data_IF_677376229160
#
_entry.id   IF_677376229160
#
_cell.length_a   1.000
_cell.length_b   1.000
_cell.length_c   1.000
_cell.angle_alpha   90.00
_cell.angle_beta   90.00
_cell.angle_gamma   90.00
#
_symmetry.space_group_name_H-M   'P 1'
#
loop_
_entity.id
_entity.type
_entity.pdbx_description
1 polymer ?
#
# COMPACT_ATOMS: atom_id res chain seq x y z
N UNK A 1 -23.08 17.82 -25.33
CA UNK A 1 -22.34 16.97 -26.13
C UNK A 1 -21.29 17.15 -25.35
N UNK A 2 -21.04 15.83 -24.73
CA UNK A 2 -19.89 15.32 -23.60
C UNK A 2 -18.75 15.14 -24.72
N UNK A 3 -17.42 16.13 -24.57
CA UNK A 3 -16.43 15.93 -25.35
C UNK A 3 -15.68 14.51 -24.26
N UNK A 4 -15.32 13.27 -25.42
CA UNK A 4 -14.99 12.55 -25.41
C UNK A 4 -13.53 13.04 -24.91
N UNK A 5 -12.66 12.91 -23.80
CA UNK A 5 -11.37 12.67 -23.32
C UNK A 5 -10.19 12.08 -23.42
N UNK A 6 -9.27 12.28 -24.36
CA UNK A 6 -8.82 11.17 -24.57
C UNK A 6 -7.36 11.36 -23.75
N UNK A 7 -6.76 10.43 -22.71
CA UNK A 7 -5.46 10.96 -22.49
C UNK A 7 -4.51 10.21 -23.70
N UNK A 8 -3.76 10.98 -24.04
CA UNK A 8 -2.78 10.59 -25.41
C UNK A 8 -1.35 10.59 -24.96
N UNK A 9 -0.95 9.80 -24.80
CA UNK A 9 0.54 9.24 -24.99
C UNK A 9 1.27 9.77 -25.97
N UNK A 10 2.17 10.76 -26.47
CA UNK A 10 3.29 10.74 -27.67
C UNK A 10 4.12 10.37 -27.51
N UNK A 11 5.14 9.61 -28.05
CA UNK A 11 6.12 9.25 -28.06
C UNK A 11 7.19 9.75 -27.87
N UNK A 12 6.63 11.22 -28.65
CA UNK A 12 7.76 12.39 -28.82
C UNK A 12 7.63 13.90 -27.73
N UNK A 13 6.62 13.74 -27.03
CA UNK A 13 6.18 14.49 -26.58
C UNK A 13 5.68 13.82 -24.57
N UNK A 14 6.78 13.86 -24.16
CA UNK A 14 6.90 13.72 -22.21
C UNK A 14 6.04 14.17 -21.43
N UNK A 15 5.43 15.38 -22.09
CA UNK A 15 5.22 16.86 -21.98
C UNK A 15 3.42 16.81 -21.50
N UNK A 16 2.68 16.55 -20.75
CA UNK A 16 1.38 16.39 -20.22
C UNK A 16 1.16 17.59 -21.05
N UNK A 17 0.30 17.65 -21.84
CA UNK A 17 -0.67 18.55 -22.42
C UNK A 17 -1.91 19.04 -21.64
N UNK A 18 -2.06 20.11 -20.54
CA UNK A 18 -2.99 20.24 -19.37
C UNK A 18 -3.91 21.30 -19.50
N UNK A 19 -5.22 20.64 -19.79
CA UNK A 19 -5.75 21.86 -19.71
C UNK A 19 -7.64 21.81 -19.40
N UNK A 20 -7.48 20.72 -17.99
CA UNK A 20 -8.65 21.14 -17.21
C UNK A 20 -8.74 20.93 -15.93
N UNK A 21 -9.44 20.84 -15.14
CA UNK A 21 -8.85 20.62 -13.49
C UNK A 21 -8.11 19.46 -12.98
N UNK A 22 -8.22 18.32 -13.57
CA UNK A 22 -7.14 17.39 -13.42
C UNK A 22 -5.75 17.40 -13.55
N UNK A 23 -5.77 18.75 -14.51
CA UNK A 23 -4.25 18.92 -14.60
C UNK A 23 -3.58 19.73 -13.08
N UNK A 24 -4.96 20.75 -12.23
CA UNK A 24 -4.46 21.27 -11.31
C UNK A 24 -4.10 20.47 -10.06
N UNK A 25 -4.89 19.17 -10.32
CA UNK A 25 -4.74 18.66 -9.50
C UNK A 25 -3.31 17.94 -9.38
N UNK A 26 -2.74 17.70 -10.18
CA UNK A 26 -1.91 16.52 -10.76
C UNK A 26 -0.46 17.97 -10.63
N UNK A 27 -0.83 19.52 -10.96
CA UNK A 27 0.57 20.36 -10.73
C UNK A 27 0.30 20.38 -9.01
N UNK A 28 -0.52 20.45 -8.43
CA UNK A 28 -0.75 20.77 -6.83
C UNK A 28 0.06 19.13 -6.52
N UNK A 29 -0.14 18.51 -7.20
CA UNK A 29 0.47 17.23 -6.42
C UNK A 29 2.17 17.35 -6.66
N UNK A 30 2.72 18.11 -7.58
CA UNK A 30 4.11 18.18 -7.24
C UNK A 30 4.95 19.08 -6.86
N UNK A 31 3.65 20.50 -7.00
CA UNK A 31 4.15 21.74 -6.04
C UNK A 31 3.99 21.46 -4.46
N UNK A 32 2.86 20.84 -3.93
CA UNK A 32 2.36 20.77 -2.66
C UNK A 32 2.80 19.56 -1.92
N UNK A 33 3.74 18.78 -2.53
CA UNK A 33 4.42 17.80 -1.95
C UNK A 33 5.84 18.40 -1.15
N UNK A 34 5.52 17.69 0.05
CA UNK A 34 6.63 18.25 1.32
C UNK A 34 8.03 17.87 0.32
N UNK A 35 9.13 18.42 0.50
CA UNK A 35 10.39 18.22 0.32
C UNK A 35 10.71 16.59 1.06
N UNK A 36 11.27 15.86 0.61
CA UNK A 36 11.55 14.53 1.17
C UNK A 36 12.87 14.61 2.37
N UNK A 37 12.46 14.11 3.61
CA UNK A 37 13.53 14.44 4.17
C UNK A 37 15.03 13.54 3.74
N UNK A 38 16.28 14.41 3.60
CA UNK A 38 17.48 13.47 2.88
C UNK A 38 18.25 12.53 4.58
N UNK A 39 18.88 12.01 4.12
CA UNK A 39 19.17 11.17 4.76
C UNK A 39 20.43 10.77 4.46
N UNK A 40 21.53 9.92 4.90
CA UNK A 40 23.06 9.87 4.56
C UNK A 40 23.40 8.24 4.52
N UNK A 41 23.13 7.13 5.38
CA UNK A 41 22.39 5.64 6.08
C UNK A 41 21.19 5.32 6.04
N UNK A 42 21.42 4.32 5.53
CA UNK A 42 20.27 2.79 5.79
C UNK A 42 19.83 2.93 7.52
N UNK A 43 20.89 3.04 8.01
CA UNK A 43 20.26 2.89 9.83
C UNK A 43 20.43 3.89 10.35
N UNK A 44 20.19 5.24 9.78
CA UNK A 44 20.21 6.53 10.11
C UNK A 44 18.79 7.03 10.72
N UNK A 45 18.75 6.96 12.39
CA UNK A 45 17.33 7.32 13.23
C UNK A 45 16.50 8.33 12.46
N UNK A 46 15.09 7.92 11.83
CA UNK A 46 14.18 8.94 11.66
C UNK A 46 13.79 10.13 13.06
N UNK A 47 13.85 11.18 12.89
CA UNK A 47 13.44 12.36 14.09
C UNK A 47 12.06 12.23 13.83
N UNK A 48 11.68 11.63 15.10
CA UNK A 48 10.04 11.69 15.57
C UNK A 48 9.40 13.14 15.23
N UNK A 49 10.05 14.10 15.85
CA UNK A 49 9.67 15.53 14.89
C UNK A 49 9.18 15.16 13.23
N UNK A 50 10.09 15.19 12.57
CA UNK A 50 10.05 14.73 11.27
C UNK A 50 9.27 14.07 10.91
N UNK A 51 8.70 13.23 11.28
CA UNK A 51 7.42 12.25 10.58
C UNK A 51 6.24 13.13 10.55
N UNK A 52 6.01 13.39 9.28
CA UNK A 52 4.60 14.41 8.53
C UNK A 52 3.64 13.83 9.23
N UNK A 53 3.16 12.71 9.26
CA UNK A 53 1.69 12.28 10.07
C UNK A 53 1.77 12.68 11.52
N UNK A 54 2.79 12.97 11.97
CA UNK A 54 2.07 13.34 13.68
C UNK A 54 1.85 15.45 13.10
N UNK A 55 2.36 15.82 12.14
CA UNK A 55 2.09 17.01 12.08
C UNK A 55 0.79 16.93 10.80
N UNK A 56 -0.32 16.17 11.12
CA UNK A 56 -1.50 16.58 10.02
C UNK A 56 -2.44 17.47 10.69
N UNK A 57 -2.95 18.41 10.07
CA UNK A 57 -3.53 19.61 10.26
C UNK A 57 -4.89 19.40 10.42
N UNK A 58 -5.78 19.71 11.69
CA UNK A 58 -7.11 19.69 12.50
C UNK A 58 -8.21 19.13 10.83
N UNK A 59 -7.85 19.93 9.96
CA UNK A 59 -8.74 20.32 8.81
C UNK A 59 -8.56 19.19 8.09
N UNK A 60 -7.59 18.80 7.73
CA UNK A 60 -7.33 17.68 6.60
C UNK A 60 -8.28 16.13 7.15
N UNK A 61 -8.72 16.14 8.67
CA UNK A 61 -8.81 15.09 9.27
C UNK A 61 -10.18 14.59 8.65
N UNK A 62 -10.50 13.47 8.26
CA UNK A 62 -11.27 13.19 7.71
C UNK A 62 -12.82 12.25 8.74
N UNK A 63 -12.24 11.63 9.35
CA UNK A 63 -12.42 10.52 10.25
C UNK A 63 -11.88 9.88 11.01
N UNK A 64 -12.79 9.05 11.89
CA UNK A 64 -11.36 8.03 12.48
C UNK A 64 -12.09 6.45 12.81
N UNK A 65 -11.60 5.61 12.24
CA UNK A 65 -11.66 4.40 12.27
C UNK A 65 -11.27 3.49 13.54
N UNK A 66 -12.26 3.10 14.46
CA UNK A 66 -11.95 2.05 15.92
C UNK A 66 -12.47 0.81 15.35
N UNK A 67 -11.78 -0.61 15.53
CA UNK A 67 -12.64 -2.00 15.11
C UNK A 67 -12.83 -2.03 17.01
N UNK A 68 -13.75 -2.33 17.35
CA UNK A 68 -14.65 -2.01 18.55
C UNK A 68 -13.83 -3.50 19.17
N UNK A 69 -13.65 -4.77 18.41
CA UNK A 69 -13.44 -6.01 18.79
C UNK A 69 -11.69 -6.00 18.78
N UNK A 70 -11.43 -5.05 18.23
CA UNK A 70 -9.81 -5.18 18.12
C UNK A 70 -8.87 -3.94 19.39
N UNK A 71 -8.64 -4.34 20.34
CA UNK A 71 -8.39 -2.99 21.45
C UNK A 71 -7.21 -2.64 21.21
N UNK A 72 -6.68 -1.58 20.95
CA UNK A 72 -5.54 -0.29 20.29
C UNK A 72 -6.02 -0.07 19.02
N UNK A 73 -6.72 -0.65 18.32
CA UNK A 73 -6.66 -0.33 16.73
C UNK A 73 -7.67 0.60 16.05
N UNK A 74 -6.94 2.14 16.47
CA UNK A 74 -7.65 3.40 15.99
C UNK A 74 -6.49 3.80 14.31
N UNK A 75 -7.46 3.89 13.62
CA UNK A 75 -6.74 4.69 12.34
C UNK A 75 -7.27 5.78 12.06
N UNK A 76 -6.78 6.99 11.77
CA UNK A 76 -6.81 8.22 11.00
C UNK A 76 -6.98 8.14 9.55
N UNK A 77 -8.03 8.68 8.97
CA UNK A 77 -8.47 8.90 7.84
C UNK A 77 -7.83 10.26 7.27
N UNK A 78 -6.89 10.61 6.46
CA UNK A 78 -6.90 12.27 6.02
C UNK A 78 -7.38 12.19 4.76
N UNK A 79 -7.31 13.54 4.43
CA UNK A 79 -7.24 13.77 2.64
C UNK A 79 -5.80 14.20 2.44
N UNK A 80 -5.55 13.70 1.43
CA UNK A 80 -4.18 13.95 0.75
C UNK A 80 -3.90 15.01 0.70
N UNK A 81 -3.23 16.10 1.05
CA UNK A 81 -3.36 17.52 0.43
C UNK A 81 -2.20 17.41 -1.00
N UNK A 82 -1.52 16.41 -1.16
CA UNK A 82 -1.09 16.39 -2.21
C UNK A 82 -1.83 15.10 -3.05
N UNK A 83 -3.09 14.86 -3.53
CA UNK A 83 -3.88 14.06 -4.06
C UNK A 83 -3.47 13.67 -5.43
N UNK A 84 -3.33 12.43 -6.10
CA UNK A 84 -3.12 11.44 -7.35
C UNK A 84 -4.64 12.27 -8.24
N UNK A 85 -5.47 11.99 -7.84
CA UNK A 85 -6.84 12.36 -7.91
C UNK A 85 -7.85 13.03 -7.08
N UNK A 86 -9.03 13.81 -7.03
CA UNK A 86 -10.14 13.86 -6.32
C UNK A 86 -10.80 13.41 -4.98
N UNK A 87 -10.37 13.18 -3.92
CA UNK A 87 -11.03 12.07 -3.09
C UNK A 87 -9.88 11.51 -2.38
N UNK A 88 -8.66 11.35 -3.18
CA UNK A 88 -7.22 10.88 -2.69
C UNK A 88 -7.38 11.18 -1.11
N UNK A 89 -7.21 9.64 -0.14
CA UNK A 89 -6.90 9.79 1.64
C UNK A 89 -6.33 8.61 1.61
N UNK A 90 -5.48 8.87 2.54
CA UNK A 90 -4.94 8.52 3.65
C UNK A 90 -4.98 7.37 4.86
N UNK A 91 -4.57 6.64 5.01
CA UNK A 91 -5.22 5.64 6.46
C UNK A 91 -4.17 5.74 7.14
N UNK A 92 -4.33 6.67 8.35
CA UNK A 92 -2.83 6.51 8.73
C UNK A 92 -2.65 5.24 10.14
N UNK A 93 -3.12 4.48 10.50
CA UNK A 93 -2.38 3.79 11.61
C UNK A 93 -1.34 4.54 12.72
N UNK A 94 -2.44 5.03 13.67
CA UNK A 94 -2.00 5.59 14.79
C UNK A 94 -0.77 6.59 14.89
N UNK A 95 -0.76 7.70 14.54
CA UNK A 95 -0.36 8.76 14.46
C UNK A 95 0.51 8.94 15.36
N UNK A 96 0.32 9.14 16.78
CA UNK A 96 0.83 9.17 17.75
C UNK A 96 2.03 7.79 17.77
N UNK A 97 2.09 6.64 17.74
CA UNK A 97 3.01 5.83 17.87
C UNK A 97 4.03 5.73 16.68
N UNK A 98 3.85 6.63 15.69
CA UNK A 98 4.61 6.74 14.63
C UNK A 98 4.62 5.04 13.75
N UNK A 99 3.92 4.37 14.01
CA UNK A 99 4.03 3.04 13.11
C UNK A 99 3.95 3.08 11.91
N UNK A 100 4.82 2.45 11.21
CA UNK A 100 4.86 1.75 10.39
C UNK A 100 3.86 0.48 10.79
N UNK A 101 3.03 -0.10 10.51
CA UNK A 101 2.15 -1.46 10.59
C UNK A 101 3.11 -2.25 11.65
N UNK A 102 2.21 -2.66 12.59
CA UNK A 102 3.28 -3.59 13.57
C UNK A 102 2.95 -4.86 12.61
N UNK A 103 4.37 -5.57 13.28
CA UNK A 103 5.00 -7.06 12.69
C UNK A 103 4.38 -8.14 13.77
N UNK A 104 4.65 -9.28 13.43
CA UNK A 104 5.06 -9.93 14.19
C UNK A 104 5.81 -11.30 13.43
N UNK A 105 6.14 -12.00 14.09
CA UNK A 105 6.86 -13.49 13.68
C UNK A 105 6.09 -14.30 12.86
N UNK A 106 6.65 -14.21 11.56
CA UNK A 106 5.52 -15.24 10.77
C UNK A 106 5.33 -16.71 11.13
N UNK A 107 4.65 -17.78 11.61
CA UNK A 107 4.76 -18.81 12.33
C UNK A 107 5.46 -20.10 11.54
N UNK A 108 4.71 -20.31 10.52
CA UNK A 108 5.66 -20.69 9.26
C UNK A 108 6.57 -20.85 9.05
N UNK A 109 7.55 -19.45 9.62
CA UNK A 109 8.42 -19.21 8.53
C UNK A 109 9.49 -18.40 9.67
N UNK A 110 10.40 -18.43 10.79
CA UNK A 110 10.90 -17.75 11.59
C UNK A 110 11.72 -16.67 11.36
N UNK A 111 12.63 -16.84 10.17
CA UNK A 111 13.48 -15.49 9.54
C UNK A 111 12.53 -14.62 9.05
N UNK A 112 11.20 -14.78 8.65
CA UNK A 112 10.13 -13.49 8.29
C UNK A 112 9.36 -13.31 9.18
N UNK A 113 9.22 -11.74 9.16
CA UNK A 113 8.14 -11.32 10.16
C UNK A 113 6.55 -11.36 9.07
N UNK A 114 5.27 -10.59 9.90
CA UNK A 114 4.56 -10.31 8.55
C UNK A 114 3.59 -9.31 9.57
N UNK A 115 2.77 -8.46 9.02
CA UNK A 115 1.73 -7.30 9.49
C UNK A 115 1.36 -7.71 10.23
N UNK A 116 1.06 -7.23 11.69
CA UNK A 116 0.15 -7.79 12.25
C UNK A 116 -1.41 -6.97 11.89
N UNK A 117 -2.25 -8.33 12.29
CA UNK A 117 -4.12 -8.31 11.73
C UNK A 117 -4.22 -7.95 10.53
N UNK A 118 -3.08 -7.73 9.27
CA UNK A 118 -3.43 -7.12 7.67
C UNK A 118 -4.20 -8.43 7.14
N UNK A 119 -5.09 -8.42 6.54
CA UNK A 119 -6.13 -9.09 5.85
C UNK A 119 -5.96 -9.89 4.75
N UNK A 120 -4.69 -9.18 3.99
CA UNK A 120 -3.91 -10.21 3.05
C UNK A 120 -2.05 -10.83 3.60
N UNK A 121 -2.42 -12.23 3.09
CA UNK A 121 -0.79 -12.57 3.70
C UNK A 121 0.69 -12.16 3.20
N UNK A 122 1.48 -11.98 3.84
CA UNK A 122 2.56 -10.92 3.62
C UNK A 122 4.04 -11.44 4.13
N UNK A 123 5.11 -10.86 3.60
CA UNK A 123 6.40 -11.62 4.59
C UNK A 123 6.52 -9.76 4.55
N UNK A 124 7.09 -9.48 5.34
CA UNK A 124 8.37 -8.45 6.03
C UNK A 124 9.70 -8.40 6.72
N UNK A 125 10.71 -7.73 6.27
CA UNK A 125 11.97 -7.94 6.34
C UNK A 125 12.53 -6.55 6.73
N UNK A 126 12.98 -6.50 7.50
CA UNK A 126 13.74 -5.26 8.32
C UNK A 126 15.09 -5.40 8.01
N UNK A 127 15.74 -4.39 7.38
CA UNK A 127 17.27 -4.08 7.56
C UNK A 127 17.76 -3.11 8.11
N UNK A 128 18.29 -3.42 9.30
CA UNK A 128 18.90 -2.36 10.47
C UNK A 128 20.17 -2.02 10.40
N UNK A 129 21.35 -3.03 9.49
CA UNK A 129 22.00 -2.19 9.51
C UNK A 129 23.04 -3.01 8.32
N UNK A 130 24.27 -2.47 7.72
CA UNK A 130 24.64 -2.80 6.43
C UNK A 130 25.05 -4.38 6.59
N UNK A 131 25.43 -4.69 7.83
CA UNK A 131 26.19 -6.09 7.63
C UNK A 131 25.01 -6.87 7.67
N UNK A 132 23.67 -6.97 8.17
CA UNK A 132 22.54 -7.55 8.18
C UNK A 132 22.22 -7.54 6.44
N UNK A 133 22.56 -6.64 5.74
CA UNK A 133 21.64 -6.74 4.42
C UNK A 133 22.16 -7.90 3.56
N UNK A 134 23.28 -8.37 2.88
CA UNK A 134 23.52 -9.55 2.56
C UNK A 134 22.56 -10.38 2.50
N UNK A 135 21.98 -10.95 3.85
CA UNK A 135 21.67 -12.39 4.62
C UNK A 135 20.49 -11.51 3.97
N UNK A 136 19.55 -10.57 4.74
CA UNK A 136 18.10 -9.82 4.63
C UNK A 136 18.12 -9.75 3.12
N UNK A 137 18.82 -9.16 2.34
CA UNK A 137 18.67 -9.22 0.67
C UNK A 137 18.21 -10.73 0.19
N UNK A 138 19.30 -11.34 0.43
CA UNK A 138 19.06 -13.21 -0.13
C UNK A 138 18.22 -13.60 0.21
N UNK A 139 17.42 -13.40 1.40
CA UNK A 139 15.97 -13.95 2.06
C UNK A 139 15.26 -12.96 0.93
N UNK A 140 14.76 -12.00 1.05
CA UNK A 140 14.53 -11.20 0.05
C UNK A 140 14.06 -11.62 -1.23
N UNK A 141 15.37 -11.74 -2.01
CA UNK A 141 15.31 -12.28 -3.08
C UNK A 141 15.26 -13.74 -3.54
N UNK A 142 15.73 -14.63 -2.77
CA UNK A 142 14.74 -15.77 -2.66
C UNK A 142 13.61 -15.84 -2.72
N UNK A 143 12.54 -14.94 -2.19
CA UNK A 143 11.11 -14.83 -1.94
C UNK A 143 11.03 -14.60 -3.21
N UNK A 144 11.33 -13.55 -3.37
CA UNK A 144 11.09 -12.71 -4.80
C UNK A 144 11.07 -13.88 -6.26
N UNK A 145 12.10 -14.49 -6.23
CA UNK A 145 12.05 -15.79 -7.19
C UNK A 145 11.33 -16.93 -6.85
N UNK A 146 11.12 -17.38 -5.65
CA UNK A 146 9.79 -18.25 -5.85
C UNK A 146 8.99 -18.38 -6.08
N UNK A 147 8.23 -16.69 -5.81
CA UNK A 147 7.27 -16.45 -6.64
C UNK A 147 7.00 -16.23 -8.04
N UNK A 148 8.08 -15.88 -8.82
CA UNK A 148 8.44 -15.75 -10.26
C UNK A 148 8.48 -17.11 -10.92
N UNK A 149 9.24 -18.09 -10.20
CA UNK A 149 9.02 -19.28 -10.70
C UNK A 149 7.80 -19.99 -10.09
N UNK A 150 6.96 -20.21 -9.36
CA UNK A 150 5.60 -20.57 -9.28
C UNK A 150 4.50 -19.40 -9.81
N UNK A 151 5.15 -18.60 -10.26
CA UNK A 151 4.03 -17.60 -11.11
C UNK A 151 3.03 -16.64 -10.79
N UNK A 152 3.87 -16.69 -9.15
CA UNK A 152 2.45 -15.71 -8.11
C UNK A 152 3.18 -14.11 -8.60
N UNK A 153 2.12 -13.09 -8.65
CA UNK A 153 2.20 -12.09 -8.88
C UNK A 153 2.47 -11.48 -7.58
N UNK A 154 3.20 -10.55 -6.87
CA UNK A 154 3.61 -9.97 -6.14
C UNK A 154 3.63 -8.29 -6.20
N UNK A 155 3.25 -8.12 -5.21
CA UNK A 155 4.20 -6.44 -4.39
C UNK A 155 5.13 -6.34 -3.81
N UNK A 156 5.33 -5.32 -4.00
CA UNK A 156 6.70 -4.69 -2.53
C UNK A 156 6.57 -3.10 -2.67
N UNK A 157 6.46 -2.99 -1.44
CA UNK A 157 6.53 -1.54 -0.51
C UNK A 157 7.58 -2.02 0.38
N UNK A 158 8.45 -0.63 0.19
CA UNK A 158 9.58 -0.16 1.33
C UNK A 158 9.80 0.95 1.88
N UNK A 159 9.79 1.10 2.97
CA UNK A 159 9.84 2.48 4.15
C UNK A 159 10.79 2.08 5.05
N UNK A 160 10.52 3.25 5.59
CA UNK A 160 11.78 3.65 7.26
C UNK A 160 10.54 3.29 7.90
N UNK A 161 11.38 2.61 8.98
CA UNK A 161 10.67 2.80 10.10
C UNK A 161 11.37 3.73 11.21
N UNK A 162 10.31 3.76 12.52
CA UNK A 162 10.44 5.06 13.21
C UNK A 162 12.07 4.83 14.14
N UNK A 163 12.75 3.23 14.16
CA UNK A 163 14.45 3.40 14.04
C UNK A 163 15.25 3.47 12.79
N UNK A 164 14.96 4.11 11.69
CA UNK A 164 15.85 3.99 10.72
C UNK A 164 15.38 3.16 9.98
N UNK A 165 15.72 2.06 10.40
CA UNK A 165 15.31 0.86 9.95
C UNK A 165 14.87 0.31 8.19
N UNK A 166 15.13 -0.01 7.06
CA UNK A 166 14.09 0.18 6.14
C UNK A 166 13.49 -1.33 6.32
N UNK A 167 12.64 -0.96 6.11
CA UNK A 167 11.16 -2.08 6.51
C UNK A 167 10.99 -2.66 4.43
N UNK A 168 10.58 -3.62 4.33
CA UNK A 168 10.31 -4.45 3.29
C UNK A 168 9.02 -4.95 3.66
N UNK A 169 7.88 -4.81 2.60
CA UNK A 169 6.45 -5.80 2.83
C UNK A 169 6.67 -6.33 1.73
N UNK A 170 6.15 -7.35 1.37
CA UNK A 170 6.08 -8.32 0.04
C UNK A 170 4.77 -8.74 0.31
N UNK A 171 3.31 -8.50 -0.50
CA UNK A 171 2.64 -9.45 -0.48
C UNK A 171 2.29 -10.43 -2.15
N UNK A 172 2.50 -11.13 -1.78
CA UNK A 172 1.92 -12.25 -2.80
C UNK A 172 0.61 -12.18 -3.07
N UNK A 173 0.41 -12.43 -4.02
CA UNK A 173 -1.17 -11.54 -4.96
C UNK A 173 -1.38 -12.62 -5.68
N UNK A 174 -2.95 -12.89 -5.87
CA UNK A 174 -3.76 -13.66 -7.24
C UNK A 174 -3.07 -12.63 -8.21
N UNK A 175 -3.00 -13.19 -9.57
CA UNK A 175 -2.72 -12.75 -10.84
C UNK A 175 -3.91 -11.97 -11.48
N UNK A 176 -3.95 -11.17 -11.62
CA UNK A 176 -5.61 -10.12 -12.61
C UNK A 176 -4.22 -9.81 -13.58
N UNK A 177 -5.53 -10.96 -14.47
CA UNK A 177 -4.67 -10.48 -16.19
C UNK A 177 -5.62 -9.52 -16.73
N UNK A 178 -5.48 -8.89 -17.68
CA UNK A 178 -6.35 -7.79 -18.04
C UNK A 178 -6.22 -6.61 -18.12
N UNK A 179 -6.54 -5.05 -19.18
CA UNK A 179 -6.06 -3.88 -18.36
C UNK A 179 -7.38 -3.69 -17.43
N UNK A 180 -7.42 -3.69 -16.34
CA UNK A 180 -8.57 -2.89 -15.52
C UNK A 180 -9.18 -2.16 -16.28
N UNK A 181 -10.15 -1.60 -16.47
CA UNK A 181 -11.13 -0.86 -17.40
C UNK A 181 -11.59 -0.14 -16.63
N UNK A 182 -11.60 1.05 -16.59
CA UNK A 182 -12.71 2.09 -15.61
C UNK A 182 -13.88 1.24 -15.77
N UNK A 183 -14.45 0.61 -15.24
CA UNK A 183 -15.87 0.48 -15.42
C UNK A 183 -17.10 1.46 -14.77
N UNK A 184 -17.22 2.14 -16.41
CA UNK A 184 -18.48 2.67 -15.93
C UNK A 184 -19.50 1.91 -15.56
N UNK A 185 -20.03 1.94 -14.07
CA UNK A 185 -20.49 0.54 -13.51
C UNK A 185 -22.43 1.12 -14.33
N UNK A 186 -22.23 -0.06 -14.93
CA UNK A 186 -23.78 -0.16 -15.40
C UNK A 186 -24.23 -0.90 -14.69
N UNK A 187 -25.85 -0.29 -13.91
CA UNK A 187 -26.76 -0.82 -12.75
C UNK A 187 -27.23 -1.99 -12.48
N UNK A 188 -27.08 -2.60 -13.69
CA UNK A 188 -27.74 -4.35 -13.67
C UNK A 188 -26.60 -5.41 -12.72
N UNK A 189 -25.10 -4.90 -12.61
CA UNK A 189 -24.45 -5.68 -11.54
C UNK A 189 -24.12 -5.09 -10.43
N UNK A 190 -24.81 -5.14 -9.12
CA UNK A 190 -25.22 -5.23 -7.75
C UNK A 190 -23.75 -5.18 -7.18
N UNK A 191 -22.83 -5.46 -7.40
CA UNK A 191 -21.15 -5.75 -6.59
C UNK A 191 -20.03 -5.01 -7.16
N UNK A 192 -20.02 -3.79 -6.33
CA UNK A 192 -19.22 -3.34 -6.32
C UNK A 192 -17.86 -3.77 -6.55
N UNK A 193 -17.06 -3.76 -7.52
CA UNK A 193 -15.50 -4.17 -6.84
C UNK A 193 -14.36 -2.49 -6.98
N UNK A 194 -13.39 -3.51 -6.06
CA UNK A 194 -12.66 -2.15 -5.95
C UNK A 194 -11.10 -3.06 -5.89
N UNK A 195 -10.45 -2.24 -7.05
CA UNK A 195 -9.19 -3.05 -7.35
C UNK A 195 -7.77 -2.65 -6.59
N UNK A 196 -7.14 -3.51 -5.66
CA UNK A 196 -5.90 -2.88 -4.91
C UNK A 196 -4.74 -2.91 -5.60
N UNK A 197 -4.02 -2.03 -5.69
CA UNK A 197 -2.99 -2.11 -6.11
C UNK A 197 -1.98 -2.06 -4.73
N UNK A 198 -0.41 -1.89 -5.41
CA UNK A 198 0.18 -1.99 -3.47
C UNK A 198 0.64 -0.51 -2.49
N UNK A 199 -0.38 0.44 -3.16
CA UNK A 199 -0.56 1.82 -2.36
C UNK A 199 -2.07 1.24 -1.46
N UNK A 200 -2.71 0.54 -1.51
CA UNK A 200 -3.89 0.32 -1.34
C UNK A 200 -3.63 -1.07 -0.34
N UNK A 201 -2.38 -1.77 -0.77
CA UNK A 201 -1.77 -2.49 0.25
C UNK A 201 -1.39 -2.28 1.37
N UNK A 202 -0.46 -1.47 1.15
CA UNK A 202 -0.41 -0.15 1.97
C UNK A 202 -1.00 0.57 3.16
N UNK A 203 -1.93 0.85 2.82
CA UNK A 203 -3.28 1.69 3.35
C UNK A 203 -3.55 3.09 2.75
N UNK A 204 -2.94 3.26 1.36
CA UNK A 204 -3.11 4.32 0.61
C UNK A 204 -4.45 4.28 -0.43
N UNK A 205 -5.44 5.01 -0.30
CA UNK A 205 -6.82 4.74 -0.73
C UNK A 205 -6.80 5.67 -1.65
N UNK A 206 -7.24 5.13 -2.98
CA UNK A 206 -7.70 5.75 -4.07
C UNK A 206 -9.25 5.65 -4.33
N UNK A 207 -10.22 6.31 -4.14
CA UNK A 207 -11.37 6.26 -3.83
C UNK A 207 -12.32 6.87 -4.76
N UNK A 208 -12.71 6.47 -6.27
CA UNK A 208 -13.06 6.96 -7.51
C UNK A 208 -14.41 7.74 -6.86
N UNK A 209 -15.56 7.21 -6.35
CA UNK A 209 -16.67 7.68 -6.24
C UNK A 209 -16.98 7.61 -4.95
N UNK A 210 -18.53 8.33 -4.76
CA UNK A 210 -19.06 8.10 -3.22
C UNK A 210 -19.94 6.73 -3.32
N UNK A 211 -20.01 5.74 -4.17
CA UNK A 211 -20.58 4.60 -4.25
C UNK A 211 -19.44 3.57 -3.63
N UNK A 212 -18.13 3.74 -4.46
CA UNK A 212 -17.33 3.27 -3.72
C UNK A 212 -16.81 3.38 -2.01
N UNK A 213 -16.77 4.59 -2.25
CA UNK A 213 -16.59 5.08 -0.79
C UNK A 213 -17.79 4.60 0.17
N UNK A 214 -19.34 4.21 -0.21
CA UNK A 214 -20.59 3.92 0.23
C UNK A 214 -19.54 2.16 0.63
N UNK A 215 -19.66 1.89 -0.20
CA UNK A 215 -19.07 0.47 -0.30
C UNK A 215 -17.38 0.06 0.72
N UNK A 216 -16.81 0.81 0.32
CA UNK A 216 -15.91 0.53 1.40
C UNK A 216 -16.17 0.75 3.02
N UNK A 217 -17.05 1.91 3.29
CA UNK A 217 -17.59 1.72 4.68
C UNK A 217 -18.26 0.90 4.76
N UNK A 218 -19.23 0.02 4.67
CA UNK A 218 -19.92 -0.83 5.07
C UNK A 218 -18.73 -2.06 5.66
N UNK A 219 -19.60 -2.37 7.17
CA UNK A 219 -18.73 -2.94 7.73
C UNK A 219 -17.38 -4.38 7.18
N UNK A 220 -18.19 -4.89 6.45
CA UNK A 220 -17.36 -5.64 5.24
C UNK A 220 -16.28 -5.56 4.73
N UNK A 221 -17.02 -3.89 3.53
CA UNK A 221 -16.64 -4.18 2.24
C UNK A 221 -15.14 -3.68 2.06
N UNK A 222 -14.50 -3.32 3.34
CA UNK A 222 -12.84 -2.93 2.88
C UNK A 222 -12.26 -4.29 3.22
N UNK A 223 -12.68 -5.51 4.32
CA UNK A 223 -12.44 -6.81 4.13
C UNK A 223 -12.35 -7.44 2.98
N UNK A 224 -13.34 -7.53 2.26
CA UNK A 224 -13.98 -8.08 1.52
C UNK A 224 -12.82 -7.67 0.15
N UNK A 225 -12.72 -6.63 -0.20
CA UNK A 225 -11.70 -5.70 -0.94
C UNK A 225 -10.51 -6.55 -0.67
N UNK A 226 -9.77 -6.81 0.52
CA UNK A 226 -8.39 -7.09 0.35
C UNK A 226 -8.52 -8.73 0.11
N UNK A 227 -9.16 -9.64 1.00
CA UNK A 227 -9.71 -10.62 1.06
C UNK A 227 -9.65 -11.37 -0.67
N UNK A 228 -10.37 -10.50 -1.53
CA UNK A 228 -10.64 -10.37 -2.81
C UNK A 228 -8.92 -10.47 -3.34
N UNK A 229 -7.76 -10.12 -3.13
CA UNK A 229 -6.32 -9.88 -3.57
C UNK A 229 -5.70 -11.35 -3.07
N UNK A 230 -6.15 -12.07 -2.17
CA UNK A 230 -5.13 -12.92 -1.22
C UNK A 230 -5.26 -13.91 -2.20
N UNK A 231 -3.50 -14.70 -2.13
CA UNK A 231 -3.89 -16.13 -2.99
C UNK A 231 -4.38 -16.85 -2.26
N UNK A 232 -4.80 -18.49 -3.27
CA UNK A 232 -5.18 -19.21 -2.31
C UNK A 232 -4.55 -19.89 -1.49
N UNK A 233 -5.24 -20.23 -0.76
CA UNK A 233 -3.94 -21.17 0.73
C UNK A 233 -3.20 -22.27 0.25
N UNK A 234 -4.00 -22.97 -1.04
CA UNK A 234 -3.17 -23.86 -1.51
C UNK A 234 -1.48 -23.18 -2.11
N UNK A 235 -1.90 -22.67 -2.76
CA UNK A 235 -0.41 -22.13 -3.29
C UNK A 235 0.63 -20.94 -2.25
N UNK A 236 -0.16 -20.06 -1.25
CA UNK A 236 0.58 -19.95 -0.56
C UNK A 236 1.06 -20.97 0.94
N UNK A 237 0.72 -21.99 1.10
CA UNK A 237 1.23 -23.47 1.51
C UNK A 237 2.92 -23.74 1.11
N UNK A 238 2.78 -23.66 -0.40
CA UNK A 238 3.53 -24.20 -1.15
C UNK A 238 4.70 -23.35 -1.41
N UNK A 239 4.54 -21.93 -1.61
CA UNK A 239 5.39 -20.76 -1.11
C UNK A 239 6.13 -20.92 0.04
N UNK A 240 5.06 -20.87 0.98
CA UNK A 240 5.85 -20.92 2.36
C UNK A 240 6.86 -22.00 2.78
N UNK A 241 6.54 -23.24 2.11
CA UNK A 241 7.30 -24.46 1.96
C UNK A 241 8.69 -24.69 1.59
N UNK A 242 8.11 -23.83 -0.01
CA UNK A 242 9.38 -23.62 -1.24
C UNK A 242 10.62 -22.68 -0.48
N UNK A 243 10.31 -21.77 0.35
CA UNK A 243 11.23 -20.99 1.54
C UNK A 243 11.63 -21.88 2.31
N UNK A 244 11.11 -22.40 3.06
CA UNK A 244 11.54 -22.96 4.16
C UNK A 244 12.84 -24.22 3.86
N UNK A 245 12.39 -25.07 2.70
CA UNK A 245 13.57 -25.74 1.91
C UNK A 245 15.10 -25.14 1.43
N UNK A 246 14.83 -23.91 1.49
CA UNK A 246 15.64 -23.26 1.02
C UNK A 246 16.93 -22.90 1.76
N UNK A 247 16.98 -23.06 3.31
CA UNK A 247 18.01 -22.80 4.15
C UNK A 247 19.24 -21.65 4.31
N UNK A 248 18.51 -20.92 3.96
CA UNK A 248 18.47 -19.21 3.74
C UNK A 248 18.32 -18.14 4.80
#
# INVERSE_FOLDING_TARGET
>A
MSVLRHLKYSLNELVWDLTSAESEILKNRFCNRRQPSSFWAIDEPCSVEDFNFTKVDPSERLFQISFRNLSDCCSLVVANTSPFMMGHSLIIPDPGKLLNQPIRKKASLPFYNELESHPVDNFVLEFHNVDELQTSFGRLWNLVERCQEMKIAHNLFAARSATGALRVVLWPRRSVYGTKTYQEFSASQGACVFNIAVTELAGMFVVPDARTAHFLSLPSGFRNAYIGERLNRYDMAQLEASLASSGI
#
